data_IF_630974734763
#
_entry.id   IF_630974734763
#
_cell.length_a   1.000
_cell.length_b   1.000
_cell.length_c   1.000
_cell.angle_alpha   90.00
_cell.angle_beta   90.00
_cell.angle_gamma   90.00
#
_symmetry.space_group_name_H-M   'P 1'
#
loop_
_entity.id
_entity.type
_entity.pdbx_description
1 polymer ?
#
# COMPACT_ATOMS: atom_id res chain seq x y z
N UNK A 1 58.19 -33.63 19.30
CA UNK A 1 57.47 -33.14 19.01
C UNK A 1 56.21 -32.60 19.07
N UNK A 2 55.93 -31.46 19.38
CA UNK A 2 54.63 -31.10 19.64
C UNK A 2 53.91 -30.47 18.41
N UNK A 3 53.04 -31.47 17.85
CA UNK A 3 51.81 -30.76 17.01
C UNK A 3 50.60 -29.72 17.28
N UNK A 4 50.82 -28.68 16.44
CA UNK A 4 49.76 -27.80 16.82
C UNK A 4 48.97 -27.92 16.21
N UNK A 5 47.42 -28.17 16.76
CA UNK A 5 46.08 -28.51 15.69
C UNK A 5 45.51 -26.74 15.74
N UNK A 6 45.99 -26.45 14.46
CA UNK A 6 45.28 -25.38 14.02
C UNK A 6 43.52 -25.71 14.12
N UNK A 7 42.71 -25.00 14.36
CA UNK A 7 40.93 -24.56 14.67
C UNK A 7 40.56 -24.13 13.76
N UNK A 8 40.23 -23.87 12.33
CA UNK A 8 39.48 -23.65 11.29
C UNK A 8 37.99 -23.50 11.70
N UNK A 9 37.76 -21.90 12.73
CA UNK A 9 36.60 -21.71 12.75
C UNK A 9 35.69 -21.49 11.23
N UNK A 10 35.05 -21.73 11.40
CA UNK A 10 33.53 -21.91 10.28
C UNK A 10 32.83 -20.82 10.40
N UNK A 11 33.03 -19.23 10.33
CA UNK A 11 32.15 -18.48 10.39
C UNK A 11 30.92 -18.44 9.04
N UNK A 12 29.56 -19.08 9.67
CA UNK A 12 28.46 -18.95 8.98
C UNK A 12 28.13 -17.87 8.90
N UNK A 13 28.26 -17.14 8.02
CA UNK A 13 27.33 -15.52 7.78
C UNK A 13 25.93 -15.97 7.02
N UNK A 14 24.49 -15.79 8.02
CA UNK A 14 23.27 -15.86 7.52
C UNK A 14 23.17 -14.38 7.20
N UNK A 15 22.93 -14.74 5.47
CA UNK A 15 22.70 -13.45 4.87
C UNK A 15 20.96 -13.77 4.93
N UNK A 16 20.62 -12.98 5.98
CA UNK A 16 19.00 -12.46 6.34
C UNK A 16 18.39 -12.05 5.06
N UNK A 17 18.10 -12.50 3.91
CA UNK A 17 17.01 -11.74 3.12
C UNK A 17 16.50 -10.98 3.69
N UNK A 18 16.34 -9.46 3.72
CA UNK A 18 15.35 -8.33 3.77
C UNK A 18 14.28 -8.38 3.26
N UNK A 19 12.90 -9.13 3.76
CA UNK A 19 11.93 -8.77 3.44
C UNK A 19 11.37 -7.78 3.10
N UNK A 20 11.37 -7.25 2.16
CA UNK A 20 10.77 -5.76 1.91
C UNK A 20 9.13 -5.82 2.65
N UNK A 21 8.87 -4.94 3.69
CA UNK A 21 8.34 -4.97 4.74
C UNK A 21 7.25 -4.29 3.80
N UNK A 22 5.47 -4.36 3.94
CA UNK A 22 4.47 -3.76 3.48
C UNK A 22 4.59 -2.33 4.04
N UNK A 23 4.15 -1.46 2.43
CA UNK A 23 4.29 -0.39 2.75
C UNK A 23 2.85 0.46 3.43
N UNK A 24 2.60 1.60 3.83
CA UNK A 24 1.10 1.77 4.64
C UNK A 24 1.23 3.50 3.90
N UNK A 25 0.36 3.92 3.01
CA UNK A 25 -0.41 5.04 2.68
C UNK A 25 -1.62 5.37 3.09
N UNK A 26 -1.47 6.81 3.59
CA UNK A 26 -3.31 6.82 4.37
C UNK A 26 -3.45 8.59 2.98
N UNK A 27 -4.62 9.07 3.58
CA UNK A 27 -5.16 9.70 3.21
C UNK A 27 -6.54 10.27 3.54
N UNK A 28 -6.84 11.95 3.74
CA UNK A 28 -8.27 12.43 4.27
C UNK A 28 -8.91 12.41 2.46
N UNK A 29 -10.24 12.03 2.82
CA UNK A 29 -10.91 12.50 1.06
C UNK A 29 -11.64 13.56 1.31
N UNK A 30 -12.15 14.92 0.73
CA UNK A 30 -12.75 15.57 0.74
C UNK A 30 -12.86 16.20 -0.41
N UNK A 31 -14.25 16.90 -1.13
CA UNK A 31 -14.38 17.31 -1.88
C UNK A 31 -13.89 18.85 -2.36
N UNK A 32 -12.82 19.23 -1.29
CA UNK A 32 -12.02 20.36 -1.41
C UNK A 32 -10.64 20.04 -2.46
N UNK A 33 -10.56 18.76 -2.10
CA UNK A 33 -9.42 17.82 -2.92
C UNK A 33 -9.49 17.65 -4.34
N UNK A 34 -10.72 17.48 -5.02
CA UNK A 34 -11.04 17.47 -6.21
C UNK A 34 -10.58 18.27 -6.81
N UNK A 35 -10.81 17.66 -8.38
CA UNK A 35 -10.15 18.52 -9.56
C UNK A 35 -10.74 18.20 -10.68
N UNK A 36 -11.66 19.53 -10.93
CA UNK A 36 -12.08 20.53 -10.21
C UNK A 36 -12.33 20.58 -8.80
N UNK A 37 -12.10 21.52 -7.57
CA UNK A 37 -12.57 21.46 -6.17
C UNK A 37 -14.46 21.26 -6.49
N UNK A 38 -15.11 20.84 -5.61
CA UNK A 38 -16.53 20.99 -5.39
C UNK A 38 -16.56 21.28 -3.93
N UNK A 39 -17.64 21.99 -3.55
CA UNK A 39 -18.17 21.98 -2.06
C UNK A 39 -19.27 21.11 -1.22
N UNK A 40 -18.57 19.94 -2.13
CA UNK A 40 -20.11 18.80 -1.27
C UNK A 40 -18.80 18.83 0.12
N UNK A 41 -19.90 18.67 1.41
CA UNK A 41 -19.32 18.16 2.84
C UNK A 41 -19.35 16.84 2.88
N UNK A 42 -18.91 16.01 1.92
CA UNK A 42 -18.54 14.84 2.22
C UNK A 42 -17.46 14.52 2.55
N UNK A 43 -17.09 14.16 3.35
CA UNK A 43 -15.83 13.49 4.19
C UNK A 43 -15.23 12.36 3.92
N UNK A 44 -13.95 11.89 3.86
CA UNK A 44 -13.65 10.51 4.37
C UNK A 44 -11.89 10.00 4.86
N UNK A 45 -11.46 8.99 5.06
CA UNK A 45 -10.76 8.56 4.70
C UNK A 45 -9.74 6.96 4.22
N UNK A 46 -8.71 7.11 3.73
CA UNK A 46 -8.66 5.55 3.16
C UNK A 46 -6.81 5.23 3.64
N UNK A 47 -7.33 4.52 3.73
CA UNK A 47 -5.72 3.26 4.24
C UNK A 47 -5.35 2.72 2.90
N UNK A 48 -4.30 2.24 2.06
CA UNK A 48 -3.84 1.52 1.24
C UNK A 48 -2.55 0.74 2.10
N UNK A 49 -2.78 -0.41 1.84
CA UNK A 49 -1.43 -1.36 2.35
C UNK A 49 -1.10 -2.33 1.65
N UNK A 50 -0.05 -2.16 0.92
CA UNK A 50 0.77 -2.94 -0.31
C UNK A 50 1.92 -3.87 0.51
N UNK A 51 1.65 -4.60 -0.13
CA UNK A 51 3.33 -6.08 0.05
C UNK A 51 3.85 -6.96 -1.41
N UNK A 52 4.87 -5.89 -1.62
CA UNK A 52 5.40 -6.04 -2.13
C UNK A 52 6.17 -7.75 -2.83
N UNK A 53 6.16 -8.18 -1.26
CA UNK A 53 6.52 -9.71 -1.09
C UNK A 53 5.69 -10.67 -1.65
N UNK A 54 4.05 -10.21 -0.93
CA UNK A 54 2.85 -10.75 -1.58
C UNK A 54 2.02 -10.59 -2.49
N UNK A 55 2.85 -9.34 -3.48
CA UNK A 55 1.99 -8.53 -4.14
C UNK A 55 -0.16 -9.26 -3.84
N UNK A 56 -0.24 -8.08 -2.42
CA UNK A 56 -1.56 -7.97 -2.01
C UNK A 56 -1.31 -6.57 -1.47
N UNK A 57 -2.34 -6.01 -2.22
CA UNK A 57 -3.12 -4.02 -1.64
C UNK A 57 -4.30 -4.99 -0.95
N UNK A 58 -4.15 -4.36 0.16
CA UNK A 58 -5.46 -4.05 0.81
C UNK A 58 -5.55 -2.47 1.08
N UNK A 59 -7.28 -2.44 0.65
CA UNK A 59 -8.02 -0.97 0.55
C UNK A 59 -8.89 -0.59 1.61
N UNK A 60 -9.14 0.29 2.42
CA UNK A 60 -10.15 0.59 3.62
C UNK A 60 -10.37 1.87 3.42
N UNK A 61 -11.53 2.06 3.20
CA UNK A 61 -11.97 3.22 3.11
C UNK A 61 -13.39 4.07 4.11
N UNK A 62 -13.23 4.97 4.75
CA UNK A 62 -14.01 5.27 5.37
C UNK A 62 -15.07 6.40 5.28
N UNK A 63 -16.59 6.88 4.64
CA UNK A 63 -16.77 8.11 4.40
C UNK A 63 -18.00 8.16 4.72
N UNK A 64 -18.77 9.54 4.73
CA UNK A 64 -20.10 10.01 5.13
C UNK A 64 -20.64 11.44 4.56
N UNK A 65 -21.47 11.67 5.00
CA UNK A 65 -21.93 12.88 4.32
C UNK A 65 -21.62 13.67 3.07
N UNK A 66 -22.52 12.46 1.69
CA UNK A 66 -22.16 12.81 0.81
C UNK A 66 -23.24 13.27 -0.12
N UNK A 67 -23.25 13.86 -0.61
CA UNK A 67 -25.06 14.71 -1.28
C UNK A 67 -25.28 13.48 -2.38
N UNK A 68 -24.55 13.00 -3.06
CA UNK A 68 -25.04 11.76 -3.83
C UNK A 68 -25.06 10.78 -3.27
N UNK A 69 -25.48 9.41 -3.79
CA UNK A 69 -25.84 8.16 -3.65
C UNK A 69 -24.22 7.43 -3.98
N UNK A 70 -23.31 6.88 -3.76
CA UNK A 70 -22.04 6.37 -4.33
C UNK A 70 -22.60 5.28 -5.86
N UNK A 71 -21.52 6.00 -6.37
CA UNK A 71 -21.64 5.10 -7.83
C UNK A 71 -20.61 4.12 -8.56
N UNK A 72 -18.77 4.84 -7.61
CA UNK A 72 -17.95 4.39 -8.02
C UNK A 72 -17.04 4.22 -6.94
N UNK A 73 -15.93 3.50 -6.49
CA UNK A 73 -14.30 4.04 -5.96
C UNK A 73 -13.21 3.52 -6.63
N UNK A 74 -12.44 3.91 -6.97
CA UNK A 74 -10.94 3.57 -7.18
C UNK A 74 -10.05 4.11 -6.62
N UNK A 75 -8.63 3.49 -7.23
CA UNK A 75 -7.30 4.63 -7.40
C UNK A 75 -6.77 4.68 -8.77
N UNK A 76 -6.97 5.82 -8.86
CA UNK A 76 -6.42 6.71 -9.94
C UNK A 76 -4.47 6.41 -9.99
N UNK A 77 -3.78 6.50 -10.92
CA UNK A 77 -2.76 6.79 -11.60
C UNK A 77 -2.26 6.44 -12.62
N UNK A 78 -0.89 7.63 -12.92
CA UNK A 78 -0.18 8.36 -12.28
C UNK A 78 -0.50 9.72 -12.71
N UNK A 79 -0.44 10.78 -11.58
CA UNK A 79 -0.73 12.67 -12.32
C UNK A 79 1.00 13.20 -12.51
N UNK A 80 0.62 13.66 -12.99
CA UNK A 80 2.23 14.23 -13.91
C UNK A 80 2.79 14.94 -12.81
N UNK A 81 2.36 15.08 -11.60
CA UNK A 81 3.12 16.13 -10.52
C UNK A 81 2.25 15.47 -9.11
N UNK A 82 3.12 15.50 -8.28
CA UNK A 82 2.79 14.33 -7.09
C UNK A 82 1.61 15.63 -6.31
N UNK A 83 0.51 15.05 -5.93
CA UNK A 83 -0.24 15.77 -4.72
C UNK A 83 -0.99 16.53 -5.51
N UNK A 84 -0.95 16.82 -7.52
CA UNK A 84 -1.84 17.14 -8.06
C UNK A 84 -2.02 16.85 -9.21
N UNK A 85 -3.90 17.30 -10.12
CA UNK A 85 -3.80 16.57 -11.30
C UNK A 85 -4.71 15.76 -11.42
N UNK A 86 -5.16 15.20 -12.51
CA UNK A 86 -6.11 13.67 -12.59
C UNK A 86 -5.20 12.79 -13.73
N UNK A 87 -5.14 11.28 -12.89
CA UNK A 87 -4.94 10.43 -13.89
C UNK A 87 -5.97 9.52 -14.07
N UNK A 88 -5.62 8.78 -14.99
CA UNK A 88 -6.35 7.49 -15.22
C UNK A 88 -7.26 6.90 -14.03
N UNK A 89 -7.92 5.84 -13.86
CA UNK A 89 -8.02 4.64 -12.98
C UNK A 89 -7.22 3.62 -13.25
N UNK A 90 -6.63 3.56 -12.21
CA UNK A 90 -5.64 2.57 -12.24
C UNK A 90 -5.89 1.00 -11.65
N UNK A 91 -6.97 0.90 -11.04
CA UNK A 91 -7.45 -0.46 -10.14
C UNK A 91 -9.08 -0.96 -10.52
N UNK A 92 -9.39 -1.90 -10.14
CA UNK A 92 -10.42 -2.68 -10.82
C UNK A 92 -11.82 -1.66 -11.18
N UNK A 93 -11.92 -1.74 -12.29
CA UNK A 93 -13.55 -1.25 -12.91
C UNK A 93 -14.67 -2.13 -13.30
N UNK A 94 -16.06 -1.58 -12.67
CA UNK A 94 -16.51 -0.09 -12.78
C UNK A 94 -16.02 0.34 -11.68
N UNK A 95 -15.67 -0.06 -10.90
CA UNK A 95 -15.74 0.04 -9.01
C UNK A 95 -15.19 -0.94 -8.64
N UNK A 96 -14.50 -1.02 -6.74
CA UNK A 96 -14.16 -2.09 -6.08
C UNK A 96 -14.54 -2.79 -6.09
N UNK A 97 -14.66 -4.12 -5.81
CA UNK A 97 -15.69 -5.15 -5.60
C UNK A 97 -15.71 -5.40 -4.70
N UNK A 98 -17.51 -5.25 -4.29
CA UNK A 98 -17.68 -4.84 -2.65
C UNK A 98 -17.90 -4.05 -2.33
N UNK A 99 -17.28 -2.60 -3.03
CA UNK A 99 -17.86 -1.19 -2.64
C UNK A 99 -19.22 -1.13 -2.51
N UNK A 100 -19.26 -0.39 -0.99
CA UNK A 100 -20.91 -0.20 -0.67
C UNK A 100 -21.61 1.20 -1.77
N UNK A 101 -22.27 0.54 -2.83
CA UNK A 101 -22.40 1.70 -3.89
C UNK A 101 -24.21 1.90 -3.24
N UNK A 102 -24.82 3.23 -3.63
CA UNK A 102 -26.41 3.41 -3.51
C UNK A 102 -26.23 3.92 -1.84
N UNK A 103 -25.23 4.59 -0.99
CA UNK A 103 -25.38 5.02 -0.07
C UNK A 103 -24.70 6.43 -0.23
N UNK A 104 -25.16 7.12 1.26
CA UNK A 104 -24.02 8.56 1.37
C UNK A 104 -22.83 8.06 2.46
N UNK A 105 -23.08 6.97 3.23
CA UNK A 105 -22.12 6.82 4.18
C UNK A 105 -21.55 5.29 4.50
N UNK A 106 -20.69 4.83 4.55
CA UNK A 106 -20.28 3.84 4.61
C UNK A 106 -18.25 3.44 4.85
N UNK A 107 -18.22 2.05 4.95
CA UNK A 107 -16.93 1.70 5.29
C UNK A 107 -16.88 0.43 4.32
N UNK A 108 -15.75 0.39 3.85
CA UNK A 108 -14.87 -0.41 2.70
C UNK A 108 -13.89 -0.73 3.27
N UNK A 109 -13.58 -2.90 3.36
CA UNK A 109 -11.83 -2.90 3.68
C UNK A 109 -11.99 -4.54 2.35
N UNK A 110 -10.75 -4.36 1.78
CA UNK A 110 -11.13 -5.57 0.31
C UNK A 110 -8.94 -5.88 0.55
N UNK A 111 -9.10 -6.57 0.06
CA UNK A 111 -7.36 -6.87 -0.39
C UNK A 111 -7.76 -7.95 -1.72
N UNK A 112 -6.55 -7.23 -2.32
CA UNK A 112 -6.57 -7.02 -3.52
C UNK A 112 -4.92 -7.91 -3.95
N UNK A 113 -5.40 -9.28 -5.19
CA UNK A 113 -4.20 -10.04 -5.79
C UNK A 113 -3.56 -8.92 -6.58
N UNK A 114 -2.40 -8.43 -6.84
CA UNK A 114 -1.93 -7.33 -7.73
C UNK A 114 -1.32 -8.48 -8.57
N UNK A 115 -1.02 -9.52 -8.52
CA UNK A 115 -0.84 -10.34 -9.87
C UNK A 115 -1.86 -10.64 -10.54
N UNK A 116 -2.82 -10.58 -10.19
CA UNK A 116 -4.29 -10.58 -11.38
C UNK A 116 -4.86 -9.15 -11.99
N UNK A 117 -5.29 -9.68 -13.11
CA UNK A 117 -5.73 -9.14 -13.92
C UNK A 117 -7.06 -8.28 -13.58
N UNK A 118 -8.01 -9.27 -13.22
CA UNK A 118 -8.91 -8.40 -12.22
C UNK A 118 -8.95 -7.48 -11.47
N UNK A 119 -7.69 -7.20 -10.62
CA UNK A 119 -7.19 -5.86 -9.70
C UNK A 119 -7.14 -5.10 -10.67
N UNK A 120 -6.78 -4.34 -11.95
CA UNK A 120 -6.56 -3.43 -12.75
C UNK A 120 -8.07 -2.89 -13.74
N UNK A 121 -7.77 -1.87 -13.88
CA UNK A 121 -8.29 -1.39 -14.90
C UNK A 121 -7.40 -1.82 -16.48
N UNK A 122 -7.93 -2.53 -17.41
CA UNK A 122 -7.43 -3.44 -18.99
C UNK A 122 -7.00 -1.77 -19.34
N UNK A 123 -7.13 -0.83 -19.26
CA UNK A 123 -6.56 0.33 -19.77
C UNK A 123 -5.04 1.42 -18.86
N UNK A 124 -5.41 0.71 -17.89
CA UNK A 124 -4.16 1.12 -17.29
C UNK A 124 -3.01 -0.45 -17.80
N UNK A 125 -3.06 -1.39 -17.24
CA UNK A 125 -2.32 -2.41 -17.83
C UNK A 125 -1.85 -2.47 -19.10
N UNK A 126 -2.80 -2.04 -20.11
CA UNK A 126 -1.88 -1.77 -21.64
C UNK A 126 -1.25 -0.44 -22.04
N UNK A 127 -1.53 0.60 -21.00
CA UNK A 127 -0.41 1.80 -21.06
C UNK A 127 0.55 1.55 -20.63
N UNK A 128 0.75 0.13 -19.62
CA UNK A 128 2.49 -0.06 -19.02
C UNK A 128 2.57 -1.11 -19.91
N UNK A 129 2.88 -1.29 -21.12
CA UNK A 129 3.07 -3.00 -21.82
C UNK A 129 2.30 -3.86 -21.74
N UNK A 130 1.16 -4.30 -21.24
CA UNK A 130 0.32 -5.00 -21.66
C UNK A 130 0.83 -5.97 -19.92
N UNK A 131 1.78 -5.73 -19.77
CA UNK A 131 2.23 -6.86 -18.40
C UNK A 131 2.06 -6.34 -16.93
N UNK A 132 1.37 -7.25 -16.27
CA UNK A 132 1.12 -6.91 -15.28
C UNK A 132 1.86 -6.81 -13.70
N UNK A 133 3.50 -7.35 -14.13
CA UNK A 133 4.56 -6.55 -13.31
C UNK A 133 4.68 -5.05 -13.66
N UNK A 134 4.78 -5.00 -15.04
CA UNK A 134 4.56 -3.71 -15.36
C UNK A 134 4.15 -2.87 -14.59
N UNK A 135 2.83 -2.76 -14.56
CA UNK A 135 1.38 -2.40 -13.92
C UNK A 135 1.69 -2.05 -12.86
N UNK A 136 1.89 -3.38 -12.06
CA UNK A 136 1.94 -3.52 -10.81
C UNK A 136 3.13 -2.18 -10.18
N UNK A 137 4.48 -2.18 -10.97
CA UNK A 137 5.11 -1.62 -10.74
C UNK A 137 5.12 -0.17 -10.85
N UNK A 138 4.24 0.16 -11.74
CA UNK A 138 4.03 1.62 -11.89
C UNK A 138 2.69 1.86 -10.91
N UNK A 139 1.84 1.37 -10.28
CA UNK A 139 1.16 1.77 -9.50
C UNK A 139 1.68 1.78 -8.05
N UNK A 140 2.72 0.83 -7.86
CA UNK A 140 3.38 1.15 -6.57
C UNK A 140 4.45 2.01 -6.44
N UNK A 141 5.32 2.73 -7.60
CA UNK A 141 6.13 3.80 -7.64
C UNK A 141 5.16 5.05 -7.78
N UNK A 142 3.65 4.92 -8.12
CA UNK A 142 3.11 6.17 -8.14
C UNK A 142 2.36 6.37 -6.98
N UNK A 143 2.02 4.97 -6.20
CA UNK A 143 2.22 5.66 -4.70
C UNK A 143 2.85 6.09 -3.42
N UNK A 144 3.96 5.52 -3.86
CA UNK A 144 5.08 5.97 -3.06
C UNK A 144 5.51 7.29 -3.26
N UNK A 145 5.44 7.74 -4.61
CA UNK A 145 5.82 9.08 -4.97
C UNK A 145 4.34 10.06 -4.83
N UNK A 146 3.38 9.78 -4.46
CA UNK A 146 2.15 10.79 -4.16
C UNK A 146 1.57 11.07 -5.67
N UNK A 147 1.58 9.88 -6.65
CA UNK A 147 1.30 10.47 -7.96
C UNK A 147 -0.29 9.93 -7.84
N UNK A 148 -0.35 8.94 -6.99
CA UNK A 148 -1.76 7.97 -6.63
C UNK A 148 -3.20 9.14 -5.58
N UNK A 149 -4.31 8.63 -5.92
CA UNK A 149 -5.34 8.98 -5.62
C UNK A 149 -6.45 8.31 -5.19
N UNK A 150 -6.68 8.39 -4.19
CA UNK A 150 -8.99 7.30 -3.89
C UNK A 150 -9.37 8.17 -4.16
N UNK A 151 -10.30 8.01 -4.92
CA UNK A 151 -11.54 9.11 -5.30
C UNK A 151 -13.20 8.12 -5.07
N UNK A 152 -13.69 8.97 -4.15
CA UNK A 152 -15.53 7.98 -4.30
C UNK A 152 -16.26 9.16 -5.24
N UNK A 153 -16.89 8.67 -6.37
CA UNK A 153 -17.90 8.94 -7.13
C UNK A 153 -19.63 8.60 -6.71
N UNK A 154 -19.96 9.56 -6.96
CA UNK A 154 -21.51 9.76 -6.55
C UNK A 154 -22.48 10.13 -7.37
N UNK A 155 -23.82 10.04 -7.84
CA UNK A 155 -24.69 10.44 -8.38
C UNK A 155 -24.71 11.90 -8.55
N UNK A 156 -24.44 12.83 -7.89
CA UNK A 156 -24.81 13.94 -7.72
C UNK A 156 -22.81 14.66 -8.13
N UNK A 157 -22.13 14.23 -8.47
CA UNK A 157 -20.82 14.36 -8.58
C UNK A 157 -19.67 12.79 -9.38
N UNK A 158 -20.71 12.71 -10.63
CA UNK A 158 -19.98 11.50 -11.53
C UNK A 158 -18.75 11.35 -11.96
N UNK A 159 -17.44 12.48 -11.55
CA UNK A 159 -16.44 12.69 -11.92
C UNK A 159 -15.35 12.37 -10.42
N UNK A 160 -16.33 12.53 -9.45
CA UNK A 160 -15.37 12.51 -8.32
C UNK A 160 -16.41 13.57 -7.11
N UNK A 161 -16.90 13.17 -6.21
CA UNK A 161 -17.66 13.76 -4.70
C UNK A 161 -16.22 13.99 -4.05
N UNK A 162 -15.49 13.02 -3.44
CA UNK A 162 -14.25 13.77 -3.06
C UNK A 162 -13.06 12.55 -2.57
N UNK A 163 -11.90 13.07 -3.04
CA UNK A 163 -10.91 12.29 -3.38
C UNK A 163 -9.66 12.97 -1.76
N UNK A 164 -8.32 12.00 -2.28
CA UNK A 164 -7.44 12.26 -1.50
C UNK A 164 -6.07 11.84 -1.81
N UNK A 165 -5.11 12.04 -2.53
CA UNK A 165 -3.87 11.89 -3.04
C UNK A 165 -2.93 10.72 -1.45
N UNK A 166 -2.78 9.79 -1.69
CA UNK A 166 -2.50 8.54 -1.17
C UNK A 166 -1.26 8.70 -0.69
N UNK A 167 -0.38 9.25 0.66
CA UNK A 167 1.11 9.77 0.78
C UNK A 167 1.31 8.59 1.89
N UNK A 168 2.70 7.92 2.11
CA UNK A 168 3.38 7.38 2.76
C UNK A 168 3.22 7.63 3.98
N UNK A 169 2.62 6.85 5.14
CA UNK A 169 2.36 6.90 6.49
C UNK A 169 3.87 6.72 7.13
N UNK A 170 4.92 6.47 6.40
CA UNK A 170 6.17 6.07 7.01
C UNK A 170 6.01 4.42 7.65
N UNK A 171 7.46 3.99 7.79
CA UNK A 171 7.51 2.22 8.47
C UNK A 171 6.39 2.31 9.02
N UNK A 172 5.19 1.24 9.43
CA UNK A 172 4.69 0.63 10.39
C UNK A 172 6.02 -0.14 11.71
N UNK A 173 5.50 0.08 12.96
CA UNK A 173 6.75 -0.06 14.10
C UNK A 173 6.92 -1.93 13.65
N UNK A 174 8.07 -2.34 13.52
CA UNK A 174 7.67 -4.05 13.81
C UNK A 174 7.09 -4.20 15.26
N UNK A 175 6.49 -5.17 15.65
CA UNK A 175 6.33 -5.82 16.79
C UNK A 175 7.89 -5.92 17.43
N UNK A 176 7.53 -5.33 18.82
CA UNK A 176 8.97 -5.51 19.44
C UNK A 176 9.57 -6.86 19.62
N UNK A 177 8.71 -7.81 19.64
CA UNK A 177 9.02 -9.07 19.86
C UNK A 177 10.54 -10.08 18.68
N UNK A 178 10.47 -9.25 18.06
CA UNK A 178 11.38 -9.75 16.68
C UNK A 178 12.72 -9.61 17.60
N UNK A 179 12.79 -8.00 17.94
CA UNK A 179 14.00 -7.53 18.12
C UNK A 179 14.24 -8.27 19.70
N UNK A 180 13.52 -8.78 20.52
CA UNK A 180 13.68 -9.50 21.95
C UNK A 180 14.58 -10.74 21.08
N UNK A 181 14.03 -11.14 20.22
CA UNK A 181 14.50 -12.63 19.94
C UNK A 181 16.28 -12.51 19.48
N UNK A 182 16.73 -11.61 18.60
CA UNK A 182 17.83 -11.16 18.15
C UNK A 182 18.96 -11.21 19.31
N UNK A 183 18.30 -10.69 20.51
CA UNK A 183 19.17 -9.58 21.40
C UNK A 183 19.29 -11.86 22.44
N UNK A 184 18.11 -12.10 22.29
CA UNK A 184 18.18 -13.36 23.10
C UNK A 184 19.29 -14.31 22.95
N UNK A 185 19.47 -14.51 21.70
CA UNK A 185 20.33 -15.43 21.03
C UNK A 185 21.71 -15.04 20.87
N UNK A 186 22.23 -13.46 21.17
CA UNK A 186 23.19 -12.99 21.37
C UNK A 186 23.43 -12.81 22.85
N UNK A 187 22.50 -12.68 23.60
CA UNK A 187 23.16 -12.98 25.37
C UNK A 187 23.50 -14.71 25.36
N UNK A 188 23.09 -15.45 24.66
CA UNK A 188 23.29 -16.60 25.02
C UNK A 188 24.46 -17.20 24.12
N UNK A 189 24.81 -17.07 23.48
CA UNK A 189 26.14 -17.28 22.62
C UNK A 189 27.43 -16.52 23.47
N UNK A 190 26.88 -15.37 24.13
CA UNK A 190 27.83 -14.86 24.48
C UNK A 190 27.99 -15.24 26.36
N UNK A 191 27.26 -15.81 26.80
CA UNK A 191 27.30 -16.64 28.00
C UNK A 191 27.96 -18.15 27.85
N UNK A 192 27.95 -18.35 26.80
CA UNK A 192 28.71 -20.34 26.56
C UNK A 192 30.08 -19.53 26.50
N UNK A 193 30.60 -18.92 25.79
CA UNK A 193 31.59 -18.50 25.13
C UNK A 193 32.68 -18.27 26.96
N UNK A 194 32.14 -17.62 27.88
CA UNK A 194 32.36 -17.51 29.10
C UNK A 194 32.91 -18.81 30.03
N UNK A 195 31.98 -19.58 29.67
CA UNK A 195 32.37 -21.20 30.28
C UNK A 195 33.25 -21.92 29.65
N UNK A 196 33.96 -22.05 28.52
CA UNK A 196 34.89 -22.72 28.30
C UNK A 196 35.97 -21.97 27.92
N UNK A 197 36.36 -20.81 28.66
CA UNK A 197 37.70 -20.37 29.04
C UNK A 197 38.00 -20.15 30.41
#
# INVERSE_FOLDING_TARGET
MRATVLAVGFALSLTGSALCAPITFTTILSGANESPANASPGHGSATVTYDPATHLMRVEVSFGDLIGNTTASHIHCCTAVPGAGNAGVATQTPTFTGFPLGVTSGTYDHTFDMSLLASYNLAFVTAHGGSLSDSEAALAAGLESGQSYLNVHSSSFPSGEIRGFLTDSGPVPEPAGLALLGSAIGTAVGLWRRRVA
#
